data_IF_077294681028
#
_entry.id   IF_077294681028
#
_cell.length_a   1.000
_cell.length_b   1.000
_cell.length_c   1.000
_cell.angle_alpha   90.00
_cell.angle_beta   90.00
_cell.angle_gamma   90.00
#
_symmetry.space_group_name_H-M   'P 1'
#
loop_
_entity.id
_entity.type
_entity.pdbx_description
1 polymer ?
#
# COMPACT_ATOMS: atom_id res chain seq x y z
N UNK A 1 -7.10 -3.58 -29.37
CA UNK A 1 -6.70 -5.24 -29.42
C UNK A 1 -7.92 -6.08 -28.55
N UNK A 2 -7.77 -6.95 -29.45
CA UNK A 2 -9.01 -8.14 -28.91
C UNK A 2 -9.53 -8.11 -27.25
N UNK A 3 -8.56 -7.87 -26.16
CA UNK A 3 -9.02 -7.77 -24.68
C UNK A 3 -9.58 -6.62 -24.67
N UNK A 4 -9.65 -5.48 -25.14
CA UNK A 4 -10.01 -3.98 -25.19
C UNK A 4 -11.70 -4.28 -26.01
N UNK A 5 -11.76 -4.84 -26.86
CA UNK A 5 -13.38 -4.95 -27.34
C UNK A 5 -13.62 -6.08 -26.17
N UNK A 6 -13.38 -6.86 -25.56
CA UNK A 6 -14.01 -8.15 -24.98
C UNK A 6 -14.13 -7.65 -23.44
N UNK A 7 -13.54 -6.13 -22.81
CA UNK A 7 -14.09 -5.78 -21.78
C UNK A 7 -14.87 -4.31 -21.82
N UNK A 8 -14.81 -3.78 -23.23
CA UNK A 8 -15.42 -2.94 -23.58
C UNK A 8 -15.08 -1.11 -22.77
N UNK A 9 -13.40 -1.38 -22.47
CA UNK A 9 -12.91 -0.24 -22.17
C UNK A 9 -12.73 0.79 -23.22
N UNK A 10 -12.95 1.73 -23.22
CA UNK A 10 -12.79 2.92 -24.23
C UNK A 10 -11.18 2.76 -24.51
N UNK A 11 -10.43 3.74 -25.59
CA UNK A 11 -9.14 4.22 -25.58
C UNK A 11 -9.00 4.90 -24.84
N UNK A 12 -9.32 5.74 -23.64
CA UNK A 12 -8.81 6.32 -22.60
C UNK A 12 -8.00 5.67 -22.29
N UNK A 13 -6.21 5.44 -22.59
CA UNK A 13 -5.48 5.07 -21.84
C UNK A 13 -5.11 5.92 -20.05
N UNK A 14 -5.28 5.57 -19.46
CA UNK A 14 -4.92 6.34 -17.76
C UNK A 14 -6.47 6.42 -17.31
N UNK A 15 -7.50 5.81 -17.37
CA UNK A 15 -8.67 5.87 -16.84
C UNK A 15 -9.06 7.44 -16.91
N UNK A 16 -8.60 7.73 -18.22
CA UNK A 16 -9.16 9.40 -18.95
C UNK A 16 -8.11 10.02 -18.47
N UNK A 17 -6.99 9.77 -18.44
CA UNK A 17 -5.68 11.14 -17.83
C UNK A 17 -4.88 11.49 -18.71
N UNK A 18 -4.87 10.35 -19.68
CA UNK A 18 -4.01 11.03 -21.20
C UNK A 18 -4.31 11.31 -21.90
N UNK A 19 -3.96 12.01 -22.57
CA UNK A 19 -4.19 12.58 -23.87
C UNK A 19 -3.36 11.52 -24.83
N UNK A 20 -3.88 11.56 -26.16
CA UNK A 20 -3.20 10.49 -27.17
C UNK A 20 -1.53 10.67 -27.33
N UNK A 21 -1.03 12.16 -26.75
CA UNK A 21 0.57 12.33 -26.94
C UNK A 21 1.12 10.92 -26.38
N UNK A 22 2.10 10.51 -27.43
CA UNK A 22 2.88 9.10 -26.83
C UNK A 22 4.11 10.35 -25.78
N UNK A 23 4.40 11.06 -25.82
CA UNK A 23 4.93 12.39 -24.67
C UNK A 23 4.51 11.72 -22.93
N UNK A 24 2.52 11.72 -23.04
CA UNK A 24 2.13 11.71 -22.11
C UNK A 24 1.97 10.15 -21.81
N UNK A 25 1.83 9.28 -22.47
CA UNK A 25 2.18 8.09 -22.41
C UNK A 25 3.29 7.46 -21.58
N UNK A 26 4.41 7.87 -22.65
CA UNK A 26 5.42 7.69 -21.52
C UNK A 26 5.57 8.60 -20.04
N UNK A 27 5.37 9.66 -20.10
CA UNK A 27 5.12 10.50 -19.03
C UNK A 27 4.09 8.98 -17.64
N UNK A 28 3.27 9.19 -18.26
CA UNK A 28 1.85 8.48 -17.37
C UNK A 28 2.73 7.03 -17.05
N UNK A 29 2.96 6.26 -17.91
CA UNK A 29 4.29 4.87 -17.83
C UNK A 29 5.06 5.42 -16.58
N UNK A 30 6.32 6.44 -17.01
CA UNK A 30 7.31 6.30 -16.22
C UNK A 30 6.64 6.63 -14.59
N UNK A 31 5.91 7.32 -14.62
CA UNK A 31 4.82 7.87 -13.26
C UNK A 31 4.81 6.45 -12.59
N UNK A 32 4.07 6.20 -13.48
CA UNK A 32 3.11 4.40 -12.79
C UNK A 32 3.85 3.62 -12.38
N UNK A 33 5.11 3.65 -12.97
CA UNK A 33 6.10 2.55 -13.13
C UNK A 33 7.28 3.08 -12.65
N UNK A 34 7.41 3.63 -12.20
CA UNK A 34 8.75 4.28 -11.28
C UNK A 34 9.42 3.55 -10.63
N UNK A 35 8.84 2.66 -9.83
CA UNK A 35 9.46 1.44 -8.66
C UNK A 35 9.96 0.15 -9.52
N UNK A 36 9.81 -0.13 -10.65
CA UNK A 36 10.65 -0.54 -11.31
C UNK A 36 11.84 -0.39 -11.47
N UNK A 37 12.66 1.12 -11.55
CA UNK A 37 13.61 2.06 -11.97
C UNK A 37 14.25 2.08 -10.88
N UNK A 38 13.36 2.99 -9.67
CA UNK A 38 13.88 3.51 -8.75
C UNK A 38 13.03 2.78 -7.27
N UNK A 39 13.61 1.67 -6.52
CA UNK A 39 12.83 1.37 -5.41
C UNK A 39 12.19 2.17 -4.26
N UNK A 40 12.99 3.39 -4.29
CA UNK A 40 12.31 4.09 -3.19
C UNK A 40 11.28 4.96 -3.48
N UNK A 41 10.75 4.75 -4.75
CA UNK A 41 9.48 5.68 -5.37
C UNK A 41 8.11 4.27 -5.55
N UNK A 42 7.29 4.48 -4.95
CA UNK A 42 6.49 3.78 -5.19
C UNK A 42 5.15 5.00 -6.23
N UNK A 43 4.81 4.36 -7.17
CA UNK A 43 3.20 4.48 -7.84
C UNK A 43 2.17 4.97 -7.14
N UNK A 44 2.05 6.20 -6.97
CA UNK A 44 0.52 6.41 -6.62
C UNK A 44 -0.85 6.05 -7.55
N UNK A 45 -1.65 5.39 -6.98
CA UNK A 45 -2.51 5.39 -8.07
C UNK A 45 -3.08 6.26 -8.96
N UNK A 46 -3.67 6.29 -10.54
CA UNK A 46 -3.95 7.06 -10.90
C UNK A 46 -4.88 7.96 -10.56
N UNK A 47 -5.09 8.46 -9.24
CA UNK A 47 -6.11 9.42 -8.92
C UNK A 47 -5.80 10.84 -8.44
N UNK A 48 -6.29 11.59 -8.55
CA UNK A 48 -6.12 13.21 -8.19
C UNK A 48 -5.91 13.56 -7.07
N UNK A 49 -6.44 12.62 -5.91
CA UNK A 49 -6.51 13.04 -5.00
C UNK A 49 -6.97 11.60 -3.85
N UNK A 50 -5.68 10.93 -2.94
CA UNK A 50 -6.66 10.09 -2.50
C UNK A 50 -8.04 10.38 -1.41
N UNK A 51 -8.15 11.41 -1.20
CA UNK A 51 -9.65 11.46 -0.67
C UNK A 51 -10.68 11.23 -1.16
N UNK A 52 -10.70 11.18 -2.47
CA UNK A 52 -11.45 11.41 -3.44
C UNK A 52 -11.51 9.67 -4.01
N UNK A 53 -10.29 9.39 -3.96
CA UNK A 53 -10.08 7.91 -4.12
C UNK A 53 -11.18 6.59 -3.12
N UNK A 54 -10.93 7.32 -1.99
CA UNK A 54 -12.18 6.57 -1.04
C UNK A 54 -13.64 6.64 -0.91
N UNK A 55 -14.02 8.21 -1.68
CA UNK A 55 -15.47 8.11 -2.05
C UNK A 55 -15.60 6.93 -3.46
N UNK A 56 -15.04 6.52 -4.27
CA UNK A 56 -14.90 5.55 -5.45
C UNK A 56 -15.25 4.01 -4.20
N UNK A 57 -14.94 3.61 -3.26
CA UNK A 57 -15.02 2.68 -2.21
C UNK A 57 -16.29 2.59 -1.93
N UNK A 58 -16.45 4.25 -1.11
CA UNK A 58 -17.73 4.10 -0.39
C UNK A 58 -19.14 3.45 -1.03
N UNK A 59 -19.63 3.41 -2.23
CA UNK A 59 -20.92 3.24 -3.11
C UNK A 59 -20.84 2.01 -3.97
N UNK A 60 -21.59 1.42 -3.56
CA UNK A 60 -21.77 0.06 -4.91
C UNK A 60 -22.38 0.27 -6.21
N UNK A 61 -22.08 -0.04 -6.81
CA UNK A 61 -22.70 0.18 -8.24
C UNK A 61 -24.15 0.73 -8.37
N UNK A 62 -25.04 -0.01 -7.40
CA UNK A 62 -26.49 0.72 -6.97
C UNK A 62 -26.42 1.66 -6.44
N UNK A 63 -25.28 2.38 -5.56
CA UNK A 63 -24.94 3.63 -5.06
C UNK A 63 -25.86 3.36 -3.69
N UNK A 64 -25.21 2.13 -2.67
CA UNK A 64 -25.68 1.81 -1.60
C UNK A 64 -24.49 1.70 -1.08
N UNK A 65 -24.15 2.86 0.19
CA UNK A 65 -23.01 2.53 0.83
C UNK A 65 -22.40 1.54 1.16
N UNK A 66 -21.48 0.99 0.88
CA UNK A 66 -20.50 0.20 1.26
C UNK A 66 -19.68 0.50 2.74
N UNK A 67 -20.21 -0.10 3.55
CA UNK A 67 -19.63 -0.31 4.57
C UNK A 67 -18.10 -0.99 5.33
N UNK A 68 -16.76 -0.27 4.15
CA UNK A 68 -15.86 -0.69 4.56
C UNK A 68 -15.48 -0.52 5.88
N UNK A 69 -15.67 -1.25 6.38
CA UNK A 69 -15.15 -1.27 8.35
C UNK A 69 -13.58 -2.17 8.08
N UNK A 70 -12.83 -1.23 8.13
CA UNK A 70 -11.44 -1.64 8.46
C UNK A 70 -11.39 -2.17 9.99
N UNK A 71 -11.26 -3.36 9.96
CA UNK A 71 -11.01 -3.90 11.22
C UNK A 71 -10.09 -3.81 11.95
N UNK A 72 -9.46 -2.93 12.87
CA UNK A 72 -8.44 -2.95 13.67
C UNK A 72 -7.93 -4.11 14.18
N UNK A 73 -7.13 -5.06 13.91
CA UNK A 73 -7.05 -6.52 14.16
C UNK A 73 -5.27 -6.71 15.17
N UNK A 74 -4.14 -5.39 14.56
CA UNK A 74 -2.94 -5.65 14.99
C UNK A 74 -3.02 -4.63 15.65
N UNK A 75 -1.93 -4.81 17.05
CA UNK A 75 -1.52 -4.33 17.94
C UNK A 75 -0.35 -4.39 18.44
N UNK A 76 0.80 -3.00 18.19
CA UNK A 76 1.69 -2.98 18.31
C UNK A 76 1.96 -1.96 19.77
N UNK A 77 2.64 -2.15 20.70
CA UNK A 77 3.77 -1.57 21.74
C UNK A 77 5.13 -1.22 21.56
N UNK A 78 5.77 -0.02 22.25
CA UNK A 78 6.81 0.28 21.86
C UNK A 78 6.91 1.41 23.77
N UNK A 79 8.07 0.65 24.81
CA UNK A 79 8.29 2.18 25.51
C UNK A 79 9.95 1.66 26.00
N UNK A 80 10.31 2.70 26.46
CA UNK A 80 11.39 2.71 27.49
C UNK A 80 11.39 3.36 28.59
N UNK A 81 12.35 2.48 28.84
CA UNK A 81 12.78 2.38 30.69
C UNK A 81 14.51 2.47 31.07
N UNK A 82 14.65 2.24 32.30
CA UNK A 82 16.18 2.55 32.50
C UNK A 82 16.85 1.84 31.72
N UNK A 83 16.77 0.15 31.48
CA UNK A 83 17.55 -0.11 31.12
C UNK A 83 17.31 -0.53 29.64
N UNK A 84 16.69 0.04 28.59
CA UNK A 84 16.66 0.42 27.30
C UNK A 84 14.98 0.52 27.21
N UNK A 85 15.08 -0.41 25.93
CA UNK A 85 13.56 -0.33 25.15
C UNK A 85 12.75 -1.44 25.09
N UNK A 86 11.54 -1.92 25.38
CA UNK A 86 10.84 -2.78 25.42
C UNK A 86 10.08 -2.94 24.08
N UNK A 87 9.69 -3.54 22.97
CA UNK A 87 9.00 -3.66 22.12
C UNK A 87 7.86 -5.14 22.35
N UNK A 88 6.72 -4.75 21.99
CA UNK A 88 5.59 -5.84 21.74
C UNK A 88 5.04 -6.07 20.97
N UNK A 89 4.38 -7.06 20.07
CA UNK A 89 3.30 -7.09 19.12
C UNK A 89 2.42 -8.31 19.07
N UNK A 90 1.08 -8.20 18.47
CA UNK A 90 0.87 -9.61 18.24
C UNK A 90 1.17 -10.23 16.86
N UNK A 91 0.60 -11.43 17.09
CA UNK A 91 0.83 -12.11 15.68
C UNK A 91 0.06 -12.75 14.39
N UNK A 92 -0.97 -12.15 15.07
CA UNK A 92 -2.68 -12.34 14.01
C UNK A 92 -2.51 -11.37 12.92
N UNK A 93 -2.56 -12.04 11.83
CA UNK A 93 -2.85 -11.33 10.71
C UNK A 93 -4.04 -11.78 9.67
N UNK A 94 -5.43 -10.68 8.91
CA UNK A 94 -6.40 -11.33 9.06
C UNK A 94 -6.30 -10.54 7.82
N UNK A 95 -7.18 -11.11 6.55
CA UNK A 95 -7.52 -10.83 5.46
C UNK A 95 -9.27 -10.52 5.63
N UNK A 96 -9.75 -9.58 6.22
CA UNK A 96 -10.97 -9.12 6.42
C UNK A 96 -11.51 -9.70 7.51
N UNK A 97 -12.56 -10.50 7.86
CA UNK A 97 -12.96 -11.36 8.90
C UNK A 97 -12.23 -12.37 8.36
N UNK A 98 -11.42 -13.14 8.20
CA UNK A 98 -10.69 -14.32 7.91
C UNK A 98 -9.23 -14.30 9.00
N UNK A 99 -8.84 -14.73 9.32
CA UNK A 99 -7.47 -15.11 9.76
C UNK A 99 -7.14 -15.87 8.87
N UNK A 100 -5.75 -15.42 8.46
CA UNK A 100 -4.62 -15.47 7.28
C UNK A 100 -3.67 -16.43 7.99
N UNK A 101 -2.92 -15.60 9.02
CA UNK A 101 -2.03 -16.74 9.99
C UNK A 101 -2.09 -16.04 11.00
N UNK A 102 -1.73 -16.74 12.32
CA UNK A 102 -1.18 -16.72 13.52
C UNK A 102 0.29 -16.83 13.90
N UNK A 103 1.25 -16.42 13.09
CA UNK A 103 2.31 -16.62 13.38
C UNK A 103 3.07 -15.27 12.38
N UNK A 104 2.51 -14.16 12.17
CA UNK A 104 3.19 -13.04 11.47
C UNK A 104 4.26 -12.79 12.73
N UNK A 105 5.06 -12.51 12.03
CA UNK A 105 6.56 -11.37 12.55
C UNK A 105 6.54 -10.53 12.64
N UNK A 106 6.13 -9.50 13.36
CA UNK A 106 5.58 -7.87 13.27
C UNK A 106 6.89 -6.92 14.03
N UNK A 107 7.62 -7.48 14.51
CA UNK A 107 9.45 -6.69 14.58
C UNK A 107 9.92 -6.81 13.37
N UNK A 108 10.20 -5.76 12.40
CA UNK A 108 10.87 -6.30 11.74
C UNK A 108 12.56 -5.39 11.93
N UNK A 109 13.85 -6.33 12.03
CA UNK A 109 15.28 -5.89 12.37
C UNK A 109 15.20 -4.76 11.13
N UNK A 110 15.56 -3.35 11.09
CA UNK A 110 16.04 -2.59 10.63
C UNK A 110 17.22 -2.91 9.92
N UNK A 111 18.07 -2.29 11.30
CA UNK A 111 19.90 -2.67 11.71
C UNK A 111 19.72 -3.30 12.90
N UNK A 112 20.93 -3.20 13.43
CA UNK A 112 21.92 -3.40 14.60
C UNK A 112 21.05 -2.97 15.59
N UNK A 113 21.00 -1.97 15.33
CA UNK A 113 20.52 -0.83 16.31
C UNK A 113 18.89 0.19 15.82
N UNK A 114 18.17 0.01 15.41
CA UNK A 114 16.43 -0.13 15.26
C UNK A 114 15.46 -1.25 14.64
N UNK A 115 14.75 -1.22 15.27
CA UNK A 115 13.41 -2.38 14.90
C UNK A 115 12.31 -1.01 14.68
N UNK A 116 11.63 -1.41 13.49
CA UNK A 116 10.47 -1.50 13.31
C UNK A 116 8.98 -2.10 13.37
N UNK A 117 8.39 -1.55 13.29
CA UNK A 117 6.78 -2.72 14.35
C UNK A 117 5.98 -2.41 12.56
N UNK A 118 4.92 -3.73 12.54
CA UNK A 118 3.95 -3.72 11.25
C UNK A 118 2.56 -3.39 11.55
N UNK A 119 1.93 -2.20 11.71
CA UNK A 119 0.55 -2.00 11.93
C UNK A 119 0.36 -1.26 10.51
N UNK A 120 -0.91 -2.03 10.43
CA UNK A 120 -1.91 -1.81 9.31
C UNK A 120 -1.35 -2.05 7.50
N UNK A 121 -0.81 -1.53 6.46
CA UNK A 121 -0.45 -2.71 5.65
C UNK A 121 0.20 -3.64 5.57
N UNK A 122 0.84 -4.84 5.54
CA UNK A 122 1.54 -5.49 5.88
C UNK A 122 2.95 -5.21 4.47
N UNK A 123 2.34 -5.31 3.49
CA UNK A 123 3.36 -4.99 2.82
C UNK A 123 4.24 -3.16 2.63
N UNK A 124 3.31 -2.44 2.53
CA UNK A 124 4.00 -1.46 3.03
C UNK A 124 4.45 -1.11 4.17
N UNK A 125 4.77 -1.57 5.31
CA UNK A 125 5.66 -1.61 6.24
C UNK A 125 6.40 -2.28 6.12
N UNK A 126 6.68 -3.35 5.54
CA UNK A 126 7.63 -4.73 5.04
C UNK A 126 8.73 -3.98 3.74
N UNK A 127 7.98 -3.13 3.33
CA UNK A 127 8.94 -2.73 1.74
C UNK A 127 9.01 -0.98 2.44
N UNK A 128 8.70 -0.35 3.14
CA UNK A 128 9.04 1.35 3.15
C UNK A 128 10.36 0.95 4.66
N UNK A 129 10.46 -0.20 5.40
CA UNK A 129 10.98 0.15 6.37
C UNK A 129 12.29 -1.11 6.14
N UNK A 130 12.03 -1.64 5.05
CA UNK A 130 13.25 -2.45 4.16
C UNK A 130 14.08 -1.44 3.12
N UNK A 131 13.56 0.08 2.58
CA UNK A 131 13.92 0.95 2.29
C UNK A 131 14.94 1.61 3.37
N UNK A 132 13.80 1.80 4.29
CA UNK A 132 14.86 2.47 5.66
C UNK A 132 15.99 1.48 6.01
N UNK A 133 16.22 0.67 6.02
CA UNK A 133 17.21 -0.55 6.23
C UNK A 133 18.59 0.19 5.37
N UNK A 134 17.95 -0.27 4.11
CA UNK A 134 19.07 0.05 2.74
C UNK A 134 19.99 1.96 3.44
N UNK A 135 18.77 2.61 3.70
CA UNK A 135 19.05 4.41 3.79
C UNK A 135 20.13 4.39 5.00
N UNK A 136 20.05 3.35 6.26
CA UNK A 136 20.40 3.95 7.48
C UNK A 136 21.34 2.67 7.58
N UNK A 137 22.31 2.45 6.80
CA UNK A 137 23.14 0.86 6.71
C UNK A 137 24.63 2.23 6.28
#
# INVERSE_FOLDING_TARGET
>A
MALEALCGVSRNFGFGLASENENDLLNYITNHSANLSCHSQLALPPMRNPIDAFKVFEKDEHGKRIALKFNKGTTTLAFKYQGGVIVAVDSRATGGSFINSNHVEKIIAINDYLLGTMAGGAADCVYWERILSERCR
#
